data_IF_505655781199
#
_entry.id   IF_505655781199
#
_cell.length_a   1.000
_cell.length_b   1.000
_cell.length_c   1.000
_cell.angle_alpha   90.00
_cell.angle_beta   90.00
_cell.angle_gamma   90.00
#
_symmetry.space_group_name_H-M   'P 1'
#
loop_
_entity.id
_entity.type
_entity.pdbx_description
1 polymer ?
#
# COMPACT_ATOMS: atom_id res chain seq x y z
N UNK A 1 2.41 23.16 -10.98
CA UNK A 1 1.72 22.59 -9.81
C UNK A 1 2.69 21.53 -8.69
N UNK A 2 4.23 21.35 -8.94
CA UNK A 2 4.62 21.03 -8.18
C UNK A 2 6.45 21.37 -8.50
N UNK A 3 6.44 21.92 -7.30
CA UNK A 3 7.45 22.99 -7.49
C UNK A 3 7.81 23.04 -5.58
N UNK A 4 6.86 22.42 -4.69
CA UNK A 4 7.55 22.51 -2.93
C UNK A 4 7.53 20.65 -2.60
N UNK A 5 8.94 20.11 -2.42
CA UNK A 5 8.56 18.80 -2.29
C UNK A 5 7.96 18.67 -1.03
N UNK A 6 6.87 17.55 -0.71
CA UNK A 6 6.31 18.03 0.17
C UNK A 6 6.84 17.55 1.94
N UNK A 7 7.48 18.61 2.22
CA UNK A 7 8.61 18.64 3.56
C UNK A 7 7.88 17.67 4.44
N UNK A 8 6.67 17.49 4.56
CA UNK A 8 5.75 16.57 5.57
C UNK A 8 6.74 14.99 5.40
N UNK A 9 6.03 14.35 4.21
CA UNK A 9 6.16 13.45 4.05
C UNK A 9 8.03 12.73 4.07
N UNK A 10 8.56 13.49 3.69
CA UNK A 10 10.36 13.15 3.43
C UNK A 10 10.54 13.31 5.51
N UNK A 11 10.02 14.13 6.02
CA UNK A 11 10.24 14.63 7.40
C UNK A 11 9.78 13.13 8.61
N UNK A 12 8.60 12.33 8.04
CA UNK A 12 7.95 11.55 8.10
C UNK A 12 9.32 9.97 7.95
N UNK A 13 9.24 9.66 6.78
CA UNK A 13 10.08 9.15 5.95
C UNK A 13 11.66 9.29 7.18
N UNK A 14 12.08 9.98 7.03
CA UNK A 14 12.66 10.70 7.70
C UNK A 14 13.42 10.22 9.60
N UNK A 15 12.14 10.33 9.98
CA UNK A 15 11.74 9.96 11.61
C UNK A 15 11.37 8.39 11.62
N UNK A 16 11.40 7.87 10.57
CA UNK A 16 11.15 6.26 10.02
C UNK A 16 12.75 5.79 10.37
N UNK A 17 13.23 6.45 9.33
CA UNK A 17 14.75 6.12 9.23
C UNK A 17 15.95 6.27 10.25
N UNK A 18 15.15 7.52 11.15
CA UNK A 18 15.96 7.84 12.19
C UNK A 18 15.97 6.96 13.42
N UNK A 19 14.19 6.18 13.75
CA UNK A 19 13.72 5.67 14.40
C UNK A 19 14.63 4.33 14.60
N UNK A 20 14.50 3.91 13.73
CA UNK A 20 15.10 2.68 13.14
C UNK A 20 16.87 2.49 12.75
N UNK A 21 17.31 3.85 12.68
CA UNK A 21 18.84 4.42 13.12
C UNK A 21 19.44 3.95 14.45
N UNK A 22 18.24 4.67 15.18
CA UNK A 22 18.60 5.45 17.15
C UNK A 22 18.00 3.70 17.75
N UNK A 23 17.18 2.92 17.78
CA UNK A 23 16.52 1.69 17.85
C UNK A 23 18.27 0.75 17.80
N UNK A 24 17.85 0.69 16.51
CA UNK A 24 19.14 -0.06 16.00
C UNK A 24 20.61 0.02 16.70
N UNK A 25 21.09 1.23 16.10
CA UNK A 25 22.45 1.26 16.56
C UNK A 25 22.83 1.12 18.09
N UNK A 26 21.45 1.58 18.89
CA UNK A 26 21.58 1.56 20.29
C UNK A 26 21.69 -0.19 20.98
N UNK A 27 20.73 -0.90 20.65
CA UNK A 27 20.69 -2.26 21.10
C UNK A 27 21.40 -3.57 20.47
N UNK A 28 21.61 -3.38 18.74
CA UNK A 28 22.71 -4.33 18.34
C UNK A 28 24.36 -3.89 19.08
N UNK A 29 24.85 -2.65 19.20
CA UNK A 29 25.70 -2.10 20.06
C UNK A 29 25.82 -3.07 21.13
N UNK A 30 25.22 -3.34 22.06
CA UNK A 30 24.90 -3.94 23.36
C UNK A 30 24.62 -5.48 23.45
N UNK A 31 23.78 -6.28 22.31
CA UNK A 31 23.34 -7.30 22.17
C UNK A 31 24.58 -8.40 21.56
N UNK A 32 24.81 -8.00 20.49
CA UNK A 32 25.79 -8.58 19.69
C UNK A 32 26.89 -8.34 19.45
N UNK A 33 27.66 -8.91 19.75
CA UNK A 33 29.69 -8.39 19.75
C UNK A 33 29.68 -8.21 18.59
N UNK A 34 29.61 -7.08 17.60
CA UNK A 34 30.52 -6.57 16.23
C UNK A 34 29.33 -7.12 15.18
N UNK A 35 28.09 -6.88 15.10
CA UNK A 35 27.23 -7.26 14.00
C UNK A 35 27.01 -5.72 13.33
N UNK A 36 28.50 -5.23 12.75
CA UNK A 36 28.63 -4.17 11.87
C UNK A 36 27.83 -3.37 11.30
N UNK A 37 27.85 -1.96 10.75
CA UNK A 37 26.82 -0.99 10.04
C UNK A 37 26.16 -1.95 8.38
N UNK A 38 27.12 -3.18 8.13
CA UNK A 38 26.53 -4.11 7.29
C UNK A 38 24.83 -5.06 7.76
N UNK A 39 24.92 -4.81 9.37
CA UNK A 39 23.14 -5.24 9.65
C UNK A 39 22.23 -4.30 9.25
N UNK A 40 22.53 -2.97 9.82
CA UNK A 40 21.87 -1.68 10.24
C UNK A 40 21.11 -1.66 8.60
N UNK A 41 21.68 -1.38 7.74
CA UNK A 41 21.51 -0.19 6.60
C UNK A 41 20.30 -1.32 6.08
N UNK A 42 20.45 -2.79 6.19
CA UNK A 42 19.76 -3.63 5.29
C UNK A 42 18.30 -3.85 5.48
N UNK A 43 18.32 -3.56 6.76
CA UNK A 43 17.12 -3.25 7.63
C UNK A 43 16.41 -2.09 7.67
N UNK A 44 17.56 -0.70 7.40
CA UNK A 44 16.32 0.19 6.48
C UNK A 44 16.37 0.32 5.09
N UNK A 45 17.01 -0.34 4.48
CA UNK A 45 16.11 -0.75 3.08
C UNK A 45 15.38 -1.27 2.94
N UNK A 46 14.62 -1.93 3.58
CA UNK A 46 13.47 -2.92 4.12
C UNK A 46 12.70 -1.83 4.18
N UNK A 47 12.86 -0.55 5.13
CA UNK A 47 11.94 0.12 5.35
C UNK A 47 11.41 1.25 4.29
N UNK A 48 12.85 1.63 3.07
CA UNK A 48 12.33 2.27 2.29
C UNK A 48 11.94 1.80 1.44
N UNK A 49 11.93 0.41 1.13
CA UNK A 49 11.11 -0.31 0.41
C UNK A 49 9.32 -0.64 0.55
N UNK A 50 9.26 -0.47 1.92
CA UNK A 50 8.04 -0.12 2.53
C UNK A 50 7.54 1.62 1.72
N UNK A 51 8.51 2.30 2.05
CA UNK A 51 7.80 3.61 1.46
C UNK A 51 7.73 3.92 0.11
N UNK A 52 8.60 3.45 -0.55
CA UNK A 52 8.60 3.60 -2.16
C UNK A 52 7.37 2.63 -2.79
N UNK A 53 6.84 1.57 -2.17
CA UNK A 53 5.69 0.62 -2.53
C UNK A 53 5.39 -0.06 -1.67
N UNK A 54 5.52 -0.40 -0.61
CA UNK A 54 4.15 -1.29 0.59
C UNK A 54 4.86 -1.93 0.50
N UNK A 55 4.19 -3.07 1.12
CA UNK A 55 4.69 -4.30 2.09
C UNK A 55 5.47 -5.26 1.30
N UNK A 56 4.67 -5.42 -0.30
CA UNK A 56 5.33 -6.39 -1.74
C UNK A 56 6.69 -5.67 -1.81
N UNK A 57 7.40 -4.39 -1.76
CA UNK A 57 8.30 -3.38 -2.03
C UNK A 57 9.52 -3.91 -0.74
N UNK A 58 8.77 -4.13 0.41
CA UNK A 58 9.24 -4.72 1.56
C UNK A 58 9.98 -5.70 1.46
N UNK A 59 8.91 -6.98 1.28
CA UNK A 59 9.69 -8.12 1.76
C UNK A 59 10.59 -8.14 -0.18
N UNK A 60 10.19 -7.76 -1.13
CA UNK A 60 11.32 -8.03 -2.41
C UNK A 60 12.97 -7.83 -1.17
N UNK A 61 12.54 -6.01 -1.04
CA UNK A 61 14.28 -6.10 -0.48
C UNK A 61 14.45 -6.74 0.43
N UNK A 62 13.80 -7.68 1.69
CA UNK A 62 14.44 -8.57 1.99
C UNK A 62 14.74 -9.17 1.70
N UNK A 63 14.51 -10.05 1.02
CA UNK A 63 14.71 -11.34 -0.42
C UNK A 63 16.21 -10.96 -0.59
N UNK A 64 16.49 -9.41 -1.49
CA UNK A 64 17.43 -9.38 -2.25
C UNK A 64 18.80 -8.76 -0.72
N UNK A 65 18.40 -8.32 0.05
CA UNK A 65 19.38 -7.96 1.13
C UNK A 65 19.51 -8.85 2.47
N UNK A 66 18.66 -9.97 2.60
CA UNK A 66 18.46 -10.75 3.34
C UNK A 66 19.33 -10.27 4.72
N UNK A 67 18.66 -9.46 5.47
CA UNK A 67 18.54 -9.30 6.60
C UNK A 67 18.12 -10.10 7.90
N UNK A 68 18.47 -9.91 8.92
CA UNK A 68 18.50 -11.15 10.24
C UNK A 68 16.76 -10.99 10.37
N UNK A 69 16.12 -12.26 10.44
CA UNK A 69 14.98 -12.27 11.01
C UNK A 69 14.33 -11.66 11.96
N UNK A 70 15.00 -11.08 13.04
CA UNK A 70 15.05 -10.39 14.33
C UNK A 70 14.40 -9.15 13.61
N UNK A 71 15.66 -8.41 13.25
CA UNK A 71 16.13 -7.27 11.87
C UNK A 71 14.45 -6.54 11.82
N UNK A 72 14.18 -8.11 10.35
CA UNK A 72 13.01 -7.59 9.92
C UNK A 72 11.82 -7.62 10.46
N UNK A 73 11.74 -8.19 11.50
CA UNK A 73 10.45 -8.93 12.53
C UNK A 73 10.44 -7.28 13.02
N UNK A 74 11.47 -5.99 13.67
CA UNK A 74 11.32 -5.26 14.35
C UNK A 74 11.14 -4.20 13.59
N UNK A 75 11.37 -4.29 12.19
CA UNK A 75 11.65 -2.88 11.32
C UNK A 75 9.95 -3.17 10.73
N UNK A 76 9.49 -3.85 10.54
CA UNK A 76 7.59 -4.28 10.55
C UNK A 76 6.93 -3.84 11.51
N UNK A 77 7.63 -3.82 13.03
CA UNK A 77 7.03 -2.93 14.01
C UNK A 77 6.99 -2.02 13.98
N UNK A 78 8.16 -1.30 13.64
CA UNK A 78 8.66 0.01 13.54
C UNK A 78 7.68 1.10 12.58
N UNK A 79 7.73 0.18 11.23
CA UNK A 79 6.86 0.77 10.20
C UNK A 79 5.36 0.71 10.33
N UNK A 80 4.75 0.02 10.88
CA UNK A 80 3.45 -0.63 11.27
C UNK A 80 3.45 0.50 12.57
N UNK A 81 4.10 0.83 13.94
CA UNK A 81 3.74 1.83 14.44
C UNK A 81 3.75 3.49 14.24
N UNK A 82 4.91 3.55 13.29
CA UNK A 82 5.00 5.39 12.99
C UNK A 82 4.14 5.46 11.96
N UNK A 83 3.41 4.32 11.09
CA UNK A 83 2.63 5.11 10.38
C UNK A 83 1.22 5.13 10.98
N UNK A 84 0.99 4.08 12.05
CA UNK A 84 -0.47 4.62 12.83
C UNK A 84 -0.59 6.00 13.74
N UNK A 85 0.89 6.20 13.95
CA UNK A 85 0.97 7.16 14.55
C UNK A 85 0.56 8.56 13.86
N UNK A 86 1.50 8.66 12.77
CA UNK A 86 0.90 9.46 11.60
C UNK A 86 -0.40 9.69 11.23
N UNK A 87 -1.04 8.76 10.58
CA UNK A 87 -2.17 8.34 10.90
C UNK A 87 -3.13 9.16 11.79
N UNK A 88 -2.98 8.75 13.23
CA UNK A 88 -3.69 9.60 14.14
C UNK A 88 -3.39 11.28 13.78
N UNK A 89 -2.30 12.00 13.45
CA UNK A 89 -2.05 13.11 13.11
C UNK A 89 -2.32 13.83 11.98
N UNK A 90 -2.29 12.54 10.88
CA UNK A 90 -3.09 13.30 9.90
C UNK A 90 -4.38 13.45 9.88
N UNK A 91 -5.38 11.86 10.57
CA UNK A 91 -6.98 12.29 11.02
C UNK A 91 -7.05 13.59 11.43
N UNK A 92 -6.32 13.57 12.64
CA UNK A 92 -6.62 14.79 13.17
C UNK A 92 -6.36 16.59 12.52
N UNK A 93 -5.57 16.55 11.85
CA UNK A 93 -5.39 17.42 10.81
C UNK A 93 -6.52 18.19 9.39
N UNK A 94 -6.77 16.43 9.09
CA UNK A 94 -8.00 16.75 7.97
C UNK A 94 -9.35 17.59 8.82
N UNK A 95 -9.58 17.07 9.85
CA UNK A 95 -10.61 17.52 10.65
C UNK A 95 -10.86 19.39 10.81
N UNK A 96 -9.18 19.75 10.45
CA UNK A 96 -8.79 21.24 10.67
C UNK A 96 -8.47 21.64 9.15
N UNK A 97 -8.30 21.34 8.23
CA UNK A 97 -8.19 21.19 6.79
C UNK A 97 -7.99 22.95 6.85
N UNK A 98 -8.99 23.68 6.45
CA UNK A 98 -8.61 25.11 6.03
C UNK A 98 -7.80 25.71 7.06
N UNK A 99 -7.56 25.52 8.06
CA UNK A 99 -6.58 26.20 9.16
C UNK A 99 -4.88 25.47 8.79
N UNK A 100 -5.16 24.34 8.00
CA UNK A 100 -4.10 23.43 7.96
C UNK A 100 -3.41 24.26 6.59
N UNK A 101 -4.28 24.76 6.09
CA UNK A 101 -4.04 25.21 4.23
C UNK A 101 -3.72 26.75 4.30
N UNK A 102 -4.34 27.05 5.50
CA UNK A 102 -4.07 28.82 5.59
C UNK A 102 -2.80 29.08 6.09
N UNK A 103 -1.92 27.98 7.05
CA UNK A 103 -1.16 27.37 7.65
C UNK A 103 0.03 27.46 6.64
N UNK A 104 -0.41 26.56 5.63
CA UNK A 104 0.60 26.23 4.21
C UNK A 104 0.64 26.98 3.14
N UNK A 105 -0.40 27.96 3.42
CA UNK A 105 -0.58 28.66 2.27
C UNK A 105 -1.11 27.82 1.16
N UNK A 106 -1.58 26.57 1.18
CA UNK A 106 -2.25 25.67 0.27
C UNK A 106 -2.88 26.60 -0.58
N UNK A 107 -2.92 26.07 -2.09
CA UNK A 107 -4.28 26.14 -2.89
C UNK A 107 -5.07 24.91 -2.98
N UNK A 108 -6.45 25.10 -2.37
CA UNK A 108 -6.86 23.66 -1.95
C UNK A 108 -8.70 24.05 -3.10
N UNK A 109 -8.84 24.65 -3.82
CA UNK A 109 -9.58 25.15 -4.60
C UNK A 109 -9.80 24.04 -5.41
N UNK A 110 -9.16 23.33 -6.71
CA UNK A 110 -9.05 22.12 -7.08
C UNK A 110 -9.27 20.65 -6.01
N UNK A 111 -8.91 20.94 -5.21
CA UNK A 111 -9.57 19.66 -3.99
C UNK A 111 -11.20 19.66 -3.83
N UNK A 112 -11.67 21.31 -3.65
CA UNK A 112 -12.68 21.68 -2.82
C UNK A 112 -13.66 21.09 -4.63
N UNK A 113 -13.62 21.35 -5.48
CA UNK A 113 -14.19 21.47 -6.65
C UNK A 113 -14.41 19.57 -7.25
N UNK A 114 -13.11 18.99 -6.64
CA UNK A 114 -13.12 17.63 -7.06
C UNK A 114 -14.27 17.14 -5.78
N UNK A 115 -14.49 17.37 -4.70
CA UNK A 115 -14.90 17.03 -3.69
C UNK A 115 -16.39 17.41 -3.76
N UNK A 116 -16.94 18.45 -4.18
CA UNK A 116 -17.96 18.88 -4.51
C UNK A 116 -18.47 18.18 -5.88
N UNK A 117 -17.88 17.50 -6.75
CA UNK A 117 -18.04 17.16 -7.94
C UNK A 117 -18.09 15.32 -7.20
N UNK A 118 -17.71 15.09 -6.79
CA UNK A 118 -17.66 13.52 -5.50
C UNK A 118 -19.10 13.26 -4.96
N UNK A 119 -19.14 14.48 -4.27
CA UNK A 119 -20.62 14.67 -3.36
C UNK A 119 -21.67 14.79 -4.67
N UNK A 120 -21.64 15.45 -5.09
CA UNK A 120 -23.01 15.75 -5.92
C UNK A 120 -23.09 14.64 -7.11
N UNK A 121 -21.89 13.87 -7.10
CA UNK A 121 -22.17 12.32 -8.47
C UNK A 121 -22.49 11.72 -7.15
N UNK A 122 -22.33 11.05 -6.21
CA UNK A 122 -22.84 10.28 -5.37
C UNK A 122 -24.21 10.67 -4.58
N UNK A 123 -24.60 11.84 -4.44
CA UNK A 123 -25.93 12.34 -4.36
C UNK A 123 -27.08 12.08 -5.18
N UNK A 124 -26.59 11.87 -6.69
CA UNK A 124 -27.01 11.73 -7.59
C UNK A 124 -27.19 10.20 -8.15
N UNK A 125 -26.53 9.27 -7.45
CA UNK A 125 -26.55 8.10 -7.83
C UNK A 125 -26.56 7.13 -6.80
N UNK A 126 -27.31 7.88 -5.56
CA UNK A 126 -27.17 7.30 -4.00
C UNK A 126 -28.84 6.59 -4.24
N UNK A 127 -28.85 5.39 -3.95
CA UNK A 127 -30.57 4.84 -3.99
C UNK A 127 -30.11 3.44 -2.64
N UNK A 128 -31.52 3.40 -1.91
CA UNK A 128 -31.49 1.95 -0.95
C UNK A 128 -30.96 0.65 -1.33
N UNK A 129 -30.41 0.48 -1.17
CA UNK A 129 -29.85 -1.07 -1.66
C UNK A 129 -30.85 -1.67 -1.94
N UNK A 130 -31.19 -2.81 -2.60
CA UNK A 130 -32.10 -4.03 -2.96
C UNK A 130 -31.40 -4.92 -2.40
N UNK A 131 -31.56 -6.37 -1.74
CA UNK A 131 -31.85 -7.60 -1.88
C UNK A 131 -30.51 -8.03 -3.49
N UNK A 132 -31.54 -7.85 -4.65
CA UNK A 132 -30.99 -7.82 -5.69
C UNK A 132 -29.73 -7.32 -5.59
N UNK A 133 -29.65 -6.00 -5.92
CA UNK A 133 -28.18 -5.35 -5.65
C UNK A 133 -26.70 -5.89 -5.28
N UNK A 134 -27.41 -6.26 -3.59
CA UNK A 134 -26.49 -7.03 -2.93
C UNK A 134 -26.14 -8.36 -3.58
N UNK A 135 -26.74 -9.18 -3.73
CA UNK A 135 -26.49 -10.52 -4.68
C UNK A 135 -25.98 -10.30 -5.98
N UNK A 136 -25.88 -9.33 -6.63
CA UNK A 136 -25.72 -8.93 -7.83
C UNK A 136 -23.85 -8.55 -7.31
N UNK A 137 -23.53 -7.72 -6.75
CA UNK A 137 -21.98 -7.43 -5.87
C UNK A 137 -21.54 -8.46 -5.64
N UNK A 138 -22.19 -9.45 -4.86
CA UNK A 138 -21.49 -10.51 -4.28
C UNK A 138 -21.04 -11.88 -5.27
N UNK A 139 -21.88 -11.46 -6.55
CA UNK A 139 -22.01 -12.36 -7.79
C UNK A 139 -20.64 -11.54 -8.26
N UNK A 140 -20.48 -10.40 -8.62
CA UNK A 140 -19.26 -10.16 -8.79
C UNK A 140 -18.20 -9.96 -8.43
N UNK A 141 -18.16 -9.83 -6.96
CA UNK A 141 -17.00 -10.68 -6.16
C UNK A 141 -16.47 -11.61 -5.73
N UNK A 142 -17.47 -12.47 -5.65
CA UNK A 142 -16.79 -14.17 -5.93
C UNK A 142 -16.56 -14.45 -7.19
N UNK A 143 -17.30 -13.88 -8.19
CA UNK A 143 -16.85 -14.44 -9.53
C UNK A 143 -15.66 -14.01 -9.87
N UNK A 144 -15.26 -12.77 -10.31
CA UNK A 144 -13.64 -12.31 -9.91
C UNK A 144 -12.66 -12.83 -9.33
N UNK A 145 -13.25 -13.57 -8.15
CA UNK A 145 -12.55 -14.28 -7.00
C UNK A 145 -11.86 -15.73 -7.84
N UNK A 146 -13.05 -16.43 -8.20
CA UNK A 146 -13.10 -17.61 -8.74
C UNK A 146 -12.70 -17.81 -9.84
N UNK A 147 -12.60 -16.71 -10.84
CA UNK A 147 -11.93 -16.45 -12.12
C UNK A 147 -10.33 -16.26 -11.90
N UNK A 148 -10.04 -15.23 -10.96
CA UNK A 148 -8.42 -15.27 -10.38
C UNK A 148 -7.73 -16.44 -9.89
N UNK A 149 -8.90 -17.33 -9.19
CA UNK A 149 -8.01 -18.45 -8.66
C UNK A 149 -7.98 -19.26 -10.00
N UNK A 150 -9.00 -19.59 -10.59
CA UNK A 150 -8.56 -20.64 -12.19
C UNK A 150 -7.64 -20.11 -12.77
N UNK A 151 -7.34 -18.77 -13.20
CA UNK A 151 -6.21 -18.25 -13.94
C UNK A 151 -4.89 -18.12 -12.89
N UNK A 152 -4.86 -17.63 -12.11
CA UNK A 152 -3.41 -18.44 -11.39
C UNK A 152 -2.87 -19.51 -11.09
N UNK A 153 -3.96 -20.47 -10.99
CA UNK A 153 -3.76 -22.16 -11.16
C UNK A 153 -3.53 -22.77 -12.10
N UNK A 154 -3.91 -21.89 -13.52
CA UNK A 154 -2.81 -22.23 -14.66
C UNK A 154 -1.61 -21.46 -15.47
N UNK A 155 -1.43 -20.10 -15.01
CA UNK A 155 -0.74 -19.59 -15.43
C UNK A 155 0.90 -19.20 -14.24
N UNK A 156 0.80 -19.38 -13.24
CA UNK A 156 1.87 -19.89 -12.15
C UNK A 156 1.95 -20.71 -12.38
N UNK A 157 1.89 -22.35 -12.51
CA UNK A 157 2.73 -23.52 -12.62
C UNK A 157 3.29 -23.70 -14.29
N UNK A 158 2.52 -23.43 -15.35
CA UNK A 158 3.12 -22.65 -16.35
C UNK A 158 4.26 -21.92 -16.44
N UNK A 159 4.50 -20.58 -15.84
CA UNK A 159 5.81 -19.92 -15.71
C UNK A 159 6.63 -20.21 -14.88
N UNK A 160 5.77 -21.22 -13.88
CA UNK A 160 7.30 -22.19 -13.23
C UNK A 160 7.71 -22.77 -14.19
N UNK A 161 7.29 -23.59 -14.56
CA UNK A 161 7.94 -24.86 -15.58
C UNK A 161 9.05 -24.72 -16.43
N UNK A 162 8.23 -23.43 -17.50
CA UNK A 162 9.02 -23.14 -18.89
C UNK A 162 10.03 -21.48 -18.32
N UNK A 163 9.59 -20.87 -17.30
CA UNK A 163 10.90 -19.86 -16.92
C UNK A 163 11.01 -19.64 -15.68
N UNK A 164 11.84 -20.61 -15.17
CA UNK A 164 12.17 -20.42 -13.34
C UNK A 164 12.87 -19.92 -12.86
N UNK A 165 13.61 -18.80 -14.15
CA UNK A 165 14.25 -17.52 -14.07
C UNK A 165 13.75 -16.41 -13.39
N UNK A 166 12.26 -16.40 -13.81
CA UNK A 166 11.15 -15.57 -13.61
C UNK A 166 10.40 -15.64 -11.85
N UNK A 167 11.43 -16.62 -11.26
CA UNK A 167 10.55 -16.74 -9.97
C UNK A 167 11.07 -15.47 -8.87
N UNK A 168 12.63 -15.08 -8.79
CA UNK A 168 13.21 -13.97 -8.45
C UNK A 168 11.62 -11.70 -8.32
N UNK A 169 10.61 -12.63 -9.68
CA UNK A 169 9.91 -11.28 -9.49
C UNK A 169 8.43 -12.05 -9.34
N UNK A 170 8.26 -12.92 -8.94
CA UNK A 170 6.98 -13.20 -8.30
C UNK A 170 6.07 -14.00 -9.08
N UNK A 171 6.20 -13.88 -10.55
CA UNK A 171 5.66 -14.27 -11.79
C UNK A 171 5.34 -15.91 -11.30
N UNK A 172 5.98 -16.82 -10.34
CA UNK A 172 5.32 -18.33 -10.13
C UNK A 172 4.77 -17.98 -9.34
N UNK A 173 4.02 -17.09 -8.36
CA UNK A 173 2.85 -17.05 -7.50
C UNK A 173 1.46 -16.59 -7.32
N UNK A 174 1.09 -17.83 -7.23
CA UNK A 174 -0.41 -18.03 -7.36
C UNK A 174 -1.27 -16.73 -6.99
N UNK A 175 -0.81 -16.20 -5.95
CA UNK A 175 -1.19 -15.10 -4.98
C UNK A 175 -0.80 -14.17 -6.32
N UNK A 176 -0.08 -13.85 -6.57
CA UNK A 176 0.14 -12.87 -8.04
C UNK A 176 -0.55 -12.44 -8.53
N UNK A 177 -0.92 -13.52 -9.50
CA UNK A 177 -1.96 -13.35 -10.49
C UNK A 177 -3.19 -13.35 -10.05
N UNK A 178 -3.58 -14.18 -9.06
CA UNK A 178 -4.86 -13.83 -8.50
C UNK A 178 -5.25 -12.31 -8.47
N UNK A 179 -4.14 -11.52 -7.77
CA UNK A 179 -4.25 -10.30 -7.09
C UNK A 179 -4.26 -9.76 -8.80
N UNK A 180 -3.59 -9.85 -9.97
CA UNK A 180 -3.35 -9.17 -10.74
C UNK A 180 -4.74 -9.31 -11.82
N UNK A 181 -5.07 -10.68 -11.91
CA UNK A 181 -6.47 -11.21 -12.89
C UNK A 181 -7.72 -10.07 -11.85
N UNK A 182 -7.74 -9.95 -10.68
CA UNK A 182 -9.09 -9.82 -10.18
C UNK A 182 -9.10 -8.38 -9.87
N UNK A 183 -7.97 -7.78 -9.92
CA UNK A 183 -7.57 -6.06 -10.32
C UNK A 183 -8.16 -5.74 -11.83
N UNK A 184 -7.62 -6.75 -13.05
CA UNK A 184 -7.30 -5.90 -14.18
C UNK A 184 -9.55 -6.71 -14.06
N UNK A 185 -9.88 -7.54 -14.14
CA UNK A 185 -11.28 -7.91 -14.08
C UNK A 185 -12.25 -6.42 -13.63
N UNK A 186 -11.78 -6.11 -12.37
CA UNK A 186 -12.06 -5.20 -11.83
C UNK A 186 -12.35 -4.17 -12.60
N UNK A 187 -10.65 -3.27 -13.24
CA UNK A 187 -10.86 -2.16 -14.07
C UNK A 187 -11.69 -2.46 -15.38
N UNK A 188 -12.07 -3.63 -16.12
CA UNK A 188 -12.48 -4.27 -17.13
C UNK A 188 -14.18 -4.01 -16.69
N UNK A 189 -14.57 -4.14 -15.34
CA UNK A 189 -15.84 -3.78 -15.20
C UNK A 189 -16.31 -2.35 -14.80
N UNK A 190 -15.48 -2.05 -14.08
CA UNK A 190 -15.73 -0.42 -14.05
C UNK A 190 -15.98 0.68 -15.42
N UNK A 191 -15.55 0.20 -16.39
CA UNK A 191 -16.23 0.38 -18.15
C UNK A 191 -17.11 0.13 -18.25
N UNK A 192 -18.04 -1.01 -17.26
CA UNK A 192 -18.89 -1.45 -17.90
C UNK A 192 -20.61 -0.93 -17.03
N UNK A 193 -21.78 -1.09 -16.98
CA UNK A 193 -22.82 -0.77 -16.35
C UNK A 193 -22.66 -1.38 -14.78
N UNK A 194 -21.91 -2.18 -14.75
CA UNK A 194 -21.40 -3.15 -13.41
C UNK A 194 -21.24 -1.77 -12.26
N UNK A 195 -20.45 -0.92 -12.90
CA UNK A 195 -20.40 0.58 -12.15
C UNK A 195 -21.23 1.42 -11.44
N UNK A 196 -22.66 0.89 -12.29
CA UNK A 196 -23.69 1.89 -11.39
C UNK A 196 -24.21 0.51 -10.02
N UNK A 197 -23.68 0.09 -9.91
CA UNK A 197 -23.49 -0.52 -8.67
C UNK A 197 -22.92 0.49 -7.56
N UNK A 198 -22.05 0.96 -7.53
CA UNK A 198 -20.90 1.89 -6.75
C UNK A 198 -22.29 2.68 -5.84
N UNK A 199 -23.48 3.03 -6.63
CA UNK A 199 -24.65 3.64 -5.71
C UNK A 199 -25.58 3.09 -5.52
N UNK A 200 -25.40 1.91 -5.02
CA UNK A 200 -26.41 0.39 -4.49
C UNK A 200 -26.20 1.07 -3.18
#
# INVERSE_FOLDING_TARGET
>A
IVKRKPAVIEGIFQLDMEYCAGSYGYDIGKRSGGQGPEEVWRGLATIAGSWIGGGANQAAMFEVFKPSGELFSATIAVDVIVANIWMAFLLYGAGMSERVDRFFKADSSAVHQLKEKIENYQLSISKIPTLTDIMVILAFGFGATAIGHFGADLIAPFIGDNFPGLAKFSLTSGFFWLIVIATTLGIILSFTKARKLEGA
#
